data_IF_624884547379
#
_entry.id   IF_624884547379
#
_cell.length_a   1.000
_cell.length_b   1.000
_cell.length_c   1.000
_cell.angle_alpha   90.00
_cell.angle_beta   90.00
_cell.angle_gamma   90.00
#
_symmetry.space_group_name_H-M   'P 1'
#
loop_
_entity.id
_entity.type
_entity.pdbx_description
1 polymer ?
#
# COMPACT_ATOMS: atom_id res chain seq x y z
N UNK A 1 -41.20 36.74 -27.60
CA UNK A 1 -40.89 35.68 -26.35
C UNK A 1 -39.33 35.12 -26.17
N UNK A 2 -38.51 35.90 -25.25
CA UNK A 2 -37.32 35.46 -25.17
C UNK A 2 -37.62 34.26 -23.83
N UNK A 3 -36.63 33.09 -24.79
CA UNK A 3 -36.56 31.98 -23.35
C UNK A 3 -35.05 32.33 -23.13
N UNK A 4 -34.93 32.58 -21.58
CA UNK A 4 -33.75 33.00 -21.12
C UNK A 4 -32.87 31.12 -20.80
N UNK A 5 -31.70 31.44 -21.46
CA UNK A 5 -30.97 30.06 -21.14
C UNK A 5 -30.52 30.46 -19.74
N UNK A 6 -31.14 29.46 -18.41
CA UNK A 6 -30.64 29.65 -17.29
C UNK A 6 -29.05 28.66 -17.34
N UNK A 7 -28.07 29.12 -17.81
CA UNK A 7 -26.77 28.43 -17.23
C UNK A 7 -26.57 28.05 -15.68
N UNK A 8 -26.91 26.76 -15.48
CA UNK A 8 -26.69 26.11 -14.15
C UNK A 8 -24.85 26.10 -14.09
N UNK A 9 -24.26 26.87 -13.73
CA UNK A 9 -23.00 27.49 -13.04
C UNK A 9 -22.88 26.83 -12.14
N UNK A 10 -23.27 25.08 -11.29
CA UNK A 10 -23.03 24.63 -9.86
C UNK A 10 -21.35 23.80 -10.01
N UNK A 11 -20.77 25.11 -9.92
CA UNK A 11 -19.37 24.65 -9.73
C UNK A 11 -18.69 23.83 -8.99
N UNK A 12 -18.84 22.36 -8.78
CA UNK A 12 -18.17 21.93 -7.32
C UNK A 12 -17.14 22.07 -7.57
N UNK A 13 -16.50 22.62 -6.56
CA UNK A 13 -14.89 23.09 -6.17
C UNK A 13 -14.25 21.36 -6.15
N UNK A 14 -13.34 21.02 -7.36
CA UNK A 14 -12.62 20.10 -7.02
C UNK A 14 -12.04 19.60 -5.17
N UNK A 15 -12.22 18.82 -4.91
CA UNK A 15 -11.75 18.30 -3.74
C UNK A 15 -10.02 18.82 -3.23
N UNK A 16 -9.15 19.33 -2.86
CA UNK A 16 -7.94 19.66 -2.45
C UNK A 16 -7.56 19.18 -2.19
N UNK A 17 -5.91 18.55 -2.11
CA UNK A 17 -5.04 17.38 -1.34
C UNK A 17 -4.00 18.25 -1.57
N UNK A 18 -3.16 18.21 -0.58
CA UNK A 18 -1.59 18.77 -0.41
C UNK A 18 -1.05 17.38 -0.92
N UNK A 19 -1.02 16.11 -1.14
CA UNK A 19 -0.52 15.23 -1.63
C UNK A 19 -0.96 14.68 -2.20
N UNK A 20 -0.92 13.82 -3.32
CA UNK A 20 -1.02 12.48 -3.99
C UNK A 20 0.01 11.75 -4.27
N UNK A 21 -0.61 10.52 -3.48
CA UNK A 21 0.24 9.22 -3.65
C UNK A 21 -0.68 8.14 -5.01
N UNK A 22 0.72 8.35 -5.47
CA UNK A 22 -0.03 7.12 -6.56
C UNK A 22 0.89 5.57 -6.76
N UNK A 23 0.20 4.56 -6.33
CA UNK A 23 0.06 3.41 -6.12
C UNK A 23 0.08 3.06 -4.57
N UNK A 24 -1.24 2.18 -4.66
CA UNK A 24 -1.79 1.52 -3.02
C UNK A 24 -0.59 0.21 -2.50
N UNK A 25 0.27 0.53 -2.60
CA UNK A 25 1.19 -1.19 -2.39
C UNK A 25 1.24 -0.48 -1.38
N UNK A 26 2.87 -1.57 -0.75
CA UNK A 26 3.10 -1.35 0.53
C UNK A 26 3.28 -0.20 0.99
N UNK A 27 4.59 0.52 0.43
CA UNK A 27 5.30 1.88 0.49
C UNK A 27 4.52 2.98 0.40
N UNK A 28 3.28 3.05 -0.85
CA UNK A 28 2.68 3.77 -1.08
C UNK A 28 1.45 4.16 0.24
N UNK A 29 0.58 3.09 0.24
CA UNK A 29 -0.31 2.88 1.52
C UNK A 29 0.23 3.28 2.56
N UNK A 30 1.51 3.35 3.33
CA UNK A 30 2.47 2.88 4.57
C UNK A 30 2.63 4.62 4.62
N UNK A 31 3.43 5.27 3.11
CA UNK A 31 3.51 6.47 3.43
C UNK A 31 2.23 7.62 3.40
N UNK A 32 1.00 6.91 2.42
CA UNK A 32 -0.30 8.14 2.87
C UNK A 32 -0.83 8.05 4.77
N UNK A 33 -0.59 6.63 4.75
CA UNK A 33 -0.80 6.56 6.18
C UNK A 33 0.00 7.81 7.11
N UNK A 34 1.16 7.52 7.25
CA UNK A 34 1.81 8.28 7.91
C UNK A 34 1.82 9.69 7.42
N UNK A 35 1.76 10.23 6.56
CA UNK A 35 1.29 11.62 5.69
C UNK A 35 -0.03 11.95 6.63
N UNK A 36 -0.91 11.11 6.47
CA UNK A 36 -2.30 11.58 6.86
C UNK A 36 -2.43 11.62 8.42
N UNK A 37 -1.57 11.12 9.14
CA UNK A 37 -1.61 10.68 10.89
C UNK A 37 -1.22 12.09 11.00
N UNK A 38 -0.49 13.02 10.14
CA UNK A 38 0.34 14.23 10.32
C UNK A 38 -0.83 15.39 10.32
N UNK A 39 -1.73 15.09 9.86
CA UNK A 39 -3.01 16.25 9.43
C UNK A 39 -2.76 16.46 7.76
N UNK A 40 -1.88 16.10 7.06
CA UNK A 40 -1.95 16.20 5.37
C UNK A 40 -3.02 15.72 4.78
N UNK A 41 -3.55 16.96 3.90
CA UNK A 41 -4.84 16.16 3.37
C UNK A 41 -4.21 15.32 2.01
N UNK A 42 -4.26 13.82 2.01
CA UNK A 42 -3.58 13.06 1.26
C UNK A 42 -4.54 12.02 0.44
N UNK A 43 -4.60 11.96 -1.07
CA UNK A 43 -5.04 10.86 -1.81
C UNK A 43 -4.35 10.05 -1.89
N UNK A 44 -4.77 8.94 -2.32
CA UNK A 44 -3.72 7.52 -2.33
C UNK A 44 -4.69 6.71 -3.59
N UNK A 45 -4.10 7.09 -4.55
CA UNK A 45 -4.54 6.38 -6.17
C UNK A 45 -4.29 4.81 -5.99
N UNK A 46 -5.00 3.80 -6.52
CA UNK A 46 -4.77 2.67 -6.25
C UNK A 46 -4.91 2.39 -7.83
N UNK A 47 -4.66 1.72 -9.25
CA UNK A 47 -4.88 1.62 -10.09
C UNK A 47 -6.14 0.24 -10.45
N UNK A 48 -5.37 -0.50 -9.24
CA UNK A 48 -7.02 -1.90 -9.13
C UNK A 48 -6.23 -2.91 -8.31
N UNK A 49 -6.81 -4.15 -8.13
CA UNK A 49 -6.18 -4.98 -7.37
C UNK A 49 -5.63 -5.85 -8.11
N UNK A 50 -4.51 -5.98 -8.81
CA UNK A 50 -3.64 -6.53 -9.57
C UNK A 50 -2.57 -7.27 -8.16
N UNK A 51 -2.83 -8.44 -7.88
CA UNK A 51 -1.74 -9.09 -6.67
C UNK A 51 -0.32 -9.08 -7.95
N UNK A 52 0.77 -8.38 -6.95
CA UNK A 52 1.93 -8.21 -7.15
C UNK A 52 1.94 -10.16 -7.11
N UNK A 53 3.66 -10.50 -7.93
CA UNK A 53 4.07 -11.99 -7.90
C UNK A 53 5.52 -11.33 -6.74
N UNK A 54 5.03 -11.94 -5.67
CA UNK A 54 6.36 -11.40 -4.72
C UNK A 54 5.78 -12.09 -3.70
N UNK A 55 7.13 -13.19 -2.93
CA UNK A 55 6.92 -13.96 -1.84
C UNK A 55 6.36 -13.38 -0.54
N UNK A 56 6.17 -11.84 -0.67
CA UNK A 56 5.98 -10.99 0.96
C UNK A 56 6.82 -11.58 2.10
N UNK A 57 7.78 -11.50 1.75
CA UNK A 57 8.80 -11.23 2.90
C UNK A 57 9.28 -9.95 3.45
N UNK A 58 9.10 -10.33 5.16
CA UNK A 58 9.31 -8.86 5.40
C UNK A 58 9.96 -8.98 6.80
N UNK A 59 11.21 -8.29 6.50
CA UNK A 59 12.12 -8.49 8.13
C UNK A 59 11.29 -8.38 8.84
N UNK A 60 12.15 -8.86 10.10
CA UNK A 60 11.49 -8.41 11.59
C UNK A 60 11.28 -6.98 11.94
N UNK A 61 12.12 -6.32 11.50
CA UNK A 61 12.41 -5.40 11.86
C UNK A 61 11.34 -4.15 11.48
N UNK A 62 10.94 -4.24 10.25
CA UNK A 62 9.64 -3.70 9.70
C UNK A 62 8.55 -4.18 10.28
N UNK A 63 8.09 -5.35 10.84
CA UNK A 63 6.90 -5.65 11.57
C UNK A 63 7.07 -5.27 12.49
N UNK A 64 8.17 -4.56 13.16
CA UNK A 64 8.35 -3.50 14.47
C UNK A 64 8.00 -2.24 14.37
N UNK A 65 8.86 -1.82 13.39
CA UNK A 65 8.47 -0.14 12.92
C UNK A 65 7.24 0.34 12.42
N UNK A 66 6.78 -0.72 11.47
CA UNK A 66 5.48 -0.42 10.78
C UNK A 66 4.06 -1.12 11.82
N UNK A 67 4.38 -1.56 12.86
CA UNK A 67 3.23 -2.30 13.79
C UNK A 67 2.74 -3.49 13.05
N UNK A 68 3.29 -3.85 12.16
CA UNK A 68 2.68 -5.14 11.73
C UNK A 68 1.60 -6.23 12.06
N UNK A 69 -0.21 -6.32 12.30
CA UNK A 69 -0.30 -7.19 12.94
C UNK A 69 0.09 -8.68 12.75
N UNK A 70 -0.18 -9.83 13.93
CA UNK A 70 0.61 -11.13 13.88
C UNK A 70 -0.66 -11.50 13.23
N UNK A 71 -1.59 -11.58 12.67
CA UNK A 71 -2.71 -12.03 11.73
C UNK A 71 -2.37 -11.94 10.58
N UNK A 72 -1.81 -10.74 9.90
CA UNK A 72 -1.17 -10.48 8.67
C UNK A 72 0.15 -11.21 8.56
N UNK A 73 0.70 -12.04 9.28
CA UNK A 73 1.55 -12.86 9.01
C UNK A 73 1.11 -14.26 9.29
N UNK A 74 1.50 -14.77 8.13
CA UNK A 74 1.35 -15.99 7.39
C UNK A 74 2.07 -17.56 7.54
N UNK A 75 3.09 -16.64 7.88
CA UNK A 75 4.26 -17.96 8.24
C UNK A 75 5.67 -16.84 8.79
N UNK A 76 6.27 -17.31 9.51
CA UNK A 76 8.24 -16.80 10.01
C UNK A 76 9.05 -18.06 9.61
N UNK A 77 9.38 -17.81 8.60
CA UNK A 77 10.62 -18.24 7.95
C UNK A 77 11.86 -18.51 9.06
N UNK A 78 12.69 -19.17 9.38
CA UNK A 78 13.76 -19.30 10.35
C UNK A 78 15.62 -19.71 9.33
N UNK A 79 14.72 -20.86 8.42
CA UNK A 79 16.76 -20.72 7.13
C UNK A 79 15.63 -20.80 5.87
N UNK A 80 16.61 -20.45 5.03
CA UNK A 80 16.37 -20.06 3.66
C UNK A 80 17.52 -21.23 2.91
N UNK A 81 16.87 -22.29 1.68
CA UNK A 81 17.32 -23.14 1.03
C UNK A 81 18.00 -22.00 -0.05
N UNK A 82 19.29 -22.05 -0.51
CA UNK A 82 19.71 -21.96 -1.86
C UNK A 82 19.99 -23.05 -2.66
N UNK A 83 19.51 -23.24 -3.57
CA UNK A 83 20.09 -24.18 -4.61
C UNK A 83 20.46 -23.48 -5.87
N UNK A 84 22.03 -24.16 -6.35
CA UNK A 84 22.19 -23.54 -8.04
C UNK A 84 21.84 -24.40 -8.80
N UNK A 85 21.99 -24.05 -10.09
CA UNK A 85 21.69 -24.52 -11.13
C UNK A 85 22.44 -26.48 -11.49
N UNK A 86 23.48 -26.18 -10.79
CA UNK A 86 24.12 -27.55 -10.25
C UNK A 86 23.69 -28.81 -9.47
N UNK A 87 22.47 -27.95 -8.86
CA UNK A 87 21.96 -28.58 -7.93
C UNK A 87 22.14 -28.71 -6.67
N UNK A 88 23.72 -28.26 -6.11
CA UNK A 88 24.40 -28.01 -5.24
C UNK A 88 23.03 -27.16 -4.31
N UNK A 89 23.19 -27.65 -2.72
CA UNK A 89 22.59 -26.96 -1.93
C UNK A 89 23.06 -26.37 -0.69
N UNK A 90 22.67 -25.55 -0.22
CA UNK A 90 23.25 -24.57 0.87
C UNK A 90 21.61 -24.11 1.93
N UNK A 91 21.81 -24.28 2.89
CA UNK A 91 20.86 -23.83 4.48
C UNK A 91 21.74 -22.77 4.84
N UNK A 92 20.82 -21.72 5.05
CA UNK A 92 21.20 -20.36 5.27
C UNK A 92 20.34 -20.54 6.50
N UNK A 93 20.99 -20.12 7.85
CA UNK A 93 19.77 -20.39 9.04
C UNK A 93 19.60 -18.42 9.13
N UNK A 94 18.42 -18.02 9.35
CA UNK A 94 18.33 -16.53 9.76
C UNK A 94 18.93 -16.39 11.23
N UNK A 95 19.58 -16.94 11.76
CA UNK A 95 19.95 -16.58 13.28
C UNK A 95 18.95 -16.66 13.92
N UNK A 96 19.42 -16.04 15.35
CA UNK A 96 17.84 -15.92 16.15
C UNK A 96 16.54 -15.46 15.93
N UNK A 97 16.42 -15.36 14.90
CA UNK A 97 15.54 -14.27 14.27
C UNK A 97 14.43 -15.02 13.25
N UNK A 98 13.75 -14.39 12.87
CA UNK A 98 12.55 -14.94 11.35
C UNK A 98 12.51 -14.14 10.36
N UNK A 99 12.04 -14.76 9.44
CA UNK A 99 11.76 -13.34 8.15
C UNK A 99 10.30 -13.55 8.28
N UNK A 100 9.40 -12.91 8.39
CA UNK A 100 7.81 -12.76 8.61
C UNK A 100 7.42 -13.32 6.63
N UNK A 101 6.40 -14.27 6.74
CA UNK A 101 5.86 -14.05 5.22
C UNK A 101 4.33 -13.68 5.52
N UNK A 102 3.93 -12.19 4.56
CA UNK A 102 2.48 -12.05 4.45
C UNK A 102 1.92 -12.71 3.30
N UNK A 103 0.66 -12.51 2.81
CA UNK A 103 0.09 -12.74 1.66
C UNK A 103 -1.08 -11.35 1.37
N UNK A 104 0.00 -11.46 0.34
CA UNK A 104 0.15 -9.68 -0.70
C UNK A 104 -1.17 -9.61 -1.07
N UNK A 105 -2.49 -10.34 -0.92
CA UNK A 105 -3.96 -10.22 -1.53
C UNK A 105 -4.40 -9.57 -0.18
N UNK A 106 -4.42 -10.23 1.02
CA UNK A 106 -5.36 -9.40 2.43
C UNK A 106 -4.07 -8.12 3.28
N UNK A 107 -2.68 -8.81 2.94
CA UNK A 107 -1.41 -7.21 3.10
C UNK A 107 -1.65 -6.17 2.47
N UNK A 108 -1.92 -6.00 1.12
CA UNK A 108 -1.96 -4.79 0.19
C UNK A 108 -3.37 -4.20 0.71
N UNK A 109 -4.58 -4.48 0.88
CA UNK A 109 -5.71 -4.45 1.20
C UNK A 109 -5.83 -3.83 2.50
N UNK A 110 -5.02 -4.88 3.66
CA UNK A 110 -5.11 -3.85 5.16
C UNK A 110 -4.48 -2.64 5.30
N UNK A 111 -3.53 -2.35 4.53
CA UNK A 111 -2.03 -1.50 4.35
C UNK A 111 -2.95 0.00 3.45
N UNK A 112 -3.89 -0.78 2.99
CA UNK A 112 -4.94 0.76 2.20
C UNK A 112 -5.64 1.46 3.46
N UNK A 113 -6.79 0.09 4.04
CA UNK A 113 -8.25 0.43 5.16
C UNK A 113 -6.72 1.11 6.59
N UNK A 114 -5.91 0.68 6.53
CA UNK A 114 -5.57 1.40 7.83
C UNK A 114 -4.96 3.03 7.25
N UNK A 115 -4.54 3.47 5.82
CA UNK A 115 -4.24 4.35 5.46
C UNK A 115 -5.52 5.62 5.57
N UNK A 116 -7.04 4.77 4.85
CA UNK A 116 -7.83 5.48 5.23
C UNK A 116 -8.44 5.58 6.60
N UNK A 117 -8.25 5.08 7.42
CA UNK A 117 -8.67 5.29 8.85
C UNK A 117 -7.57 6.02 9.41
N UNK A 118 -6.53 6.56 8.80
CA UNK A 118 -5.76 7.24 9.22
C UNK A 118 -5.96 8.79 8.73
N UNK A 119 -7.23 8.93 7.70
CA UNK A 119 -7.46 10.22 7.68
C UNK A 119 -7.24 10.12 5.90
N UNK A 120 -6.63 9.08 5.33
CA UNK A 120 -6.18 9.81 3.67
C UNK A 120 -7.59 9.18 2.87
N UNK A 121 -7.30 10.11 1.41
CA UNK A 121 -8.64 9.60 0.78
C UNK A 121 -7.89 8.41 0.03
N UNK A 122 -8.47 7.08 0.28
CA UNK A 122 -8.44 6.34 -1.05
C UNK A 122 -9.14 6.00 -2.31
N UNK A 123 -8.59 6.30 -3.51
CA UNK A 123 -9.19 6.11 -4.64
C UNK A 123 -8.76 5.08 -5.89
N UNK A 124 -9.95 4.02 -6.24
CA UNK A 124 -9.33 3.34 -7.32
C UNK A 124 -9.53 4.51 -8.93
N UNK A 125 -8.18 4.43 -8.88
CA UNK A 125 -8.15 5.25 -10.33
C UNK A 125 -6.42 5.17 -10.63
N UNK A 126 -6.50 5.46 -12.28
CA UNK A 126 -5.09 5.34 -12.48
C UNK A 126 -4.63 6.88 -12.83
N UNK A 127 -3.66 7.63 -12.22
CA UNK A 127 -2.61 8.36 -12.18
C UNK A 127 -2.36 8.37 -14.21
N UNK A 128 -2.69 9.43 -15.30
CA UNK A 128 -2.21 9.96 -16.75
C UNK A 128 -1.00 10.54 -16.82
N UNK A 129 -1.62 11.98 -15.98
CA UNK A 129 -0.58 12.78 -16.26
C UNK A 129 -0.71 14.24 -15.59
N UNK A 130 -0.20 15.15 -15.16
CA UNK A 130 -0.07 16.66 -14.90
C UNK A 130 -0.33 17.34 -16.11
N UNK A 131 -1.53 18.06 -16.13
CA UNK A 131 -1.73 19.52 -16.74
C UNK A 131 -0.59 20.72 -16.47
#
# INVERSE_FOLDING_TARGET
>A
MHAENETHEGGQALPEYDVVVVGGGPAGATAACDLARRGTKVLLLERGFRIKPCGGAIPPRAVEDFQIPAEQIVARIKSARMIAPSDERVDMPVGDTYVAMVDRDRFDPFLRERAAEAGATVVTGAFQSLE
#
